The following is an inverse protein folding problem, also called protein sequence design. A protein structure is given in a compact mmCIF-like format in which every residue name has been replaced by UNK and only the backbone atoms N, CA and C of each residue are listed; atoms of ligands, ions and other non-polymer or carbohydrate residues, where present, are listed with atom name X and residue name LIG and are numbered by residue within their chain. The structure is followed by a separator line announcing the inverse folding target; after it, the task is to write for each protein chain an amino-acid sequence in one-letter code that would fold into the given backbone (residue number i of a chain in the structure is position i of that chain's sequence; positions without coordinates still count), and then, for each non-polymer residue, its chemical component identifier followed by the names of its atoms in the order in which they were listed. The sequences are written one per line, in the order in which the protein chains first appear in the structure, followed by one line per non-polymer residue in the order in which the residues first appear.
data_IF_410332046324
#
_entry.id   IF_410332046324
#
_cell.length_a   1.000
_cell.length_b   1.000
_cell.length_c   1.000
_cell.angle_alpha   90.00
_cell.angle_beta   90.00
_cell.angle_gamma   90.00
#
_symmetry.space_group_name_H-M   'P 1'
#
loop_
_entity.id
_entity.type
_entity.pdbx_description
1 polymer ?
#
# COMPACT_ATOMS: atom_id res chain seq x y z
N UNK A 1 55.61 -20.77 -41.52
CA UNK A 1 55.30 -20.33 -40.01
C UNK A 1 54.10 -19.01 -40.21
N UNK A 2 53.53 -18.66 -41.27
CA UNK A 2 52.29 -17.94 -40.96
C UNK A 2 51.07 -18.16 -40.80
N UNK A 3 50.84 -19.46 -41.49
CA UNK A 3 49.28 -19.97 -41.05
C UNK A 3 48.73 -20.34 -39.65
N UNK A 4 49.82 -20.45 -39.31
CA UNK A 4 49.78 -21.35 -37.72
C UNK A 4 49.70 -20.22 -36.80
N UNK A 5 49.84 -19.39 -37.31
CA UNK A 5 49.78 -17.82 -36.11
C UNK A 5 48.08 -17.34 -36.45
N UNK A 6 47.38 -17.47 -37.42
CA UNK A 6 46.46 -17.29 -37.40
C UNK A 6 45.35 -18.19 -36.90
N UNK A 7 45.41 -19.71 -36.63
CA UNK A 7 44.56 -20.57 -35.83
C UNK A 7 44.78 -20.40 -34.65
N UNK A 8 45.84 -20.20 -33.83
CA UNK A 8 45.80 -19.62 -32.19
C UNK A 8 45.10 -18.43 -31.81
N UNK A 9 45.30 -17.34 -32.52
CA UNK A 9 44.44 -16.15 -32.14
C UNK A 9 42.95 -16.32 -32.72
N UNK A 10 42.64 -17.47 -33.07
CA UNK A 10 41.19 -17.50 -33.45
C UNK A 10 40.17 -18.64 -32.14
N UNK A 11 41.20 -19.13 -31.46
CA UNK A 11 40.56 -20.14 -30.01
C UNK A 11 40.71 -19.28 -29.17
N UNK A 12 41.39 -18.06 -28.48
CA UNK A 12 41.48 -17.49 -27.62
C UNK A 12 39.91 -16.27 -27.36
N UNK A 13 39.68 -15.83 -28.67
CA UNK A 13 38.28 -15.11 -28.87
C UNK A 13 37.00 -16.15 -28.58
N UNK A 14 36.86 -17.55 -28.60
CA UNK A 14 36.12 -17.92 -27.82
C UNK A 14 36.05 -18.21 -25.89
N UNK A 15 36.67 -17.85 -25.71
CA UNK A 15 36.58 -17.76 -23.86
C UNK A 15 35.72 -16.74 -23.68
N UNK A 16 34.56 -16.62 -24.02
CA UNK A 16 33.40 -16.14 -23.70
C UNK A 16 33.32 -15.69 -21.96
N UNK A 17 33.32 -14.88 -21.45
CA UNK A 17 33.19 -14.95 -20.21
C UNK A 17 31.32 -15.06 -20.02
N UNK A 18 31.60 -16.84 -19.83
CA UNK A 18 29.99 -17.81 -19.03
C UNK A 18 30.22 -16.32 -17.77
N UNK A 19 29.48 -15.53 -17.29
CA UNK A 19 29.03 -15.27 -16.26
C UNK A 19 28.88 -15.87 -15.43
N UNK A 20 29.34 -16.52 -14.04
CA UNK A 20 29.01 -17.25 -13.42
C UNK A 20 27.53 -17.59 -13.23
N UNK A 21 26.87 -18.52 -13.60
CA UNK A 21 25.84 -18.74 -13.34
C UNK A 21 25.44 -18.85 -11.66
N UNK A 22 24.84 -18.01 -11.52
CA UNK A 22 24.09 -18.04 -10.00
C UNK A 22 24.02 -19.04 -9.26
N UNK A 23 24.16 -19.69 -8.39
CA UNK A 23 23.78 -21.08 -7.67
C UNK A 23 22.44 -21.05 -7.92
N UNK A 24 21.68 -22.01 -8.14
CA UNK A 24 20.81 -22.58 -7.68
C UNK A 24 20.18 -22.10 -5.86
N UNK A 25 19.36 -21.25 -6.02
CA UNK A 25 19.03 -20.67 -4.61
C UNK A 25 18.37 -22.17 -4.13
N UNK A 26 17.98 -22.73 -2.40
CA UNK A 26 17.31 -23.34 -1.96
C UNK A 26 15.80 -22.91 -1.90
N UNK A 27 15.11 -23.61 -2.56
CA UNK A 27 13.87 -23.07 -2.31
C UNK A 27 12.92 -23.66 -1.02
N UNK A 28 11.72 -23.60 -0.82
CA UNK A 28 10.62 -23.64 0.17
C UNK A 28 9.10 -23.33 -0.76
N UNK A 29 8.40 -24.88 -0.38
CA UNK A 29 6.92 -24.35 -0.56
C UNK A 29 6.42 -23.49 0.66
N UNK A 30 5.37 -22.41 0.15
CA UNK A 30 5.14 -21.10 0.84
C UNK A 30 3.74 -21.30 0.65
N UNK A 31 2.71 -21.59 1.24
CA UNK A 31 1.08 -21.64 1.17
C UNK A 31 1.20 -19.72 1.18
N UNK A 32 0.40 -19.28 0.67
CA UNK A 32 -0.10 -17.73 0.53
C UNK A 32 -1.53 -17.82 0.94
N UNK A 33 -2.04 -16.29 1.32
CA UNK A 33 -3.55 -16.55 1.85
C UNK A 33 -4.65 -16.65 0.83
N UNK A 34 -4.16 -16.53 -0.44
CA UNK A 34 -5.20 -16.74 -1.50
C UNK A 34 -4.88 -18.73 -1.23
N UNK A 35 -4.49 -19.28 -0.97
CA UNK A 35 -4.43 -20.96 -0.64
C UNK A 35 -3.55 -21.24 -1.80
N UNK A 36 -2.81 -20.81 -2.94
CA UNK A 36 -1.97 -21.23 -3.62
C UNK A 36 -0.38 -21.75 -2.55
N UNK A 37 0.23 -22.81 -3.53
CA UNK A 37 1.16 -23.74 -3.12
C UNK A 37 2.38 -22.89 -3.95
N UNK A 38 3.59 -22.28 -3.95
CA UNK A 38 4.25 -21.31 -4.62
C UNK A 38 5.57 -21.58 -4.17
N UNK A 39 6.20 -22.09 -5.08
CA UNK A 39 7.43 -22.49 -4.94
C UNK A 39 8.61 -21.29 -4.83
N UNK A 40 9.07 -20.84 -3.70
CA UNK A 40 9.67 -19.23 -3.47
C UNK A 40 11.38 -19.48 -3.15
N UNK A 41 11.99 -18.33 -3.27
CA UNK A 41 13.52 -18.60 -2.74
C UNK A 41 13.81 -18.69 -1.71
N UNK A 42 14.66 -19.08 -0.64
CA UNK A 42 15.09 -18.68 0.61
C UNK A 42 15.72 -17.55 1.04
N UNK A 43 15.36 -16.55 1.53
CA UNK A 43 15.88 -15.25 1.82
C UNK A 43 16.21 -14.54 0.67
N UNK A 44 15.41 -14.42 -0.30
CA UNK A 44 14.82 -13.61 -1.36
C UNK A 44 15.83 -12.12 -0.85
N UNK A 45 16.27 -11.69 -2.09
CA UNK A 45 17.67 -10.54 -2.28
C UNK A 45 16.81 -9.71 -2.80
N UNK A 46 15.93 -9.75 -3.68
CA UNK A 46 15.27 -8.77 -4.42
C UNK A 46 14.20 -9.03 -4.66
N UNK A 47 13.33 -8.42 -4.46
CA UNK A 47 11.84 -8.47 -4.19
C UNK A 47 11.51 -7.16 -5.24
N UNK A 48 10.29 -7.60 -6.08
CA UNK A 48 9.57 -6.86 -6.73
C UNK A 48 8.48 -6.84 -5.84
N UNK A 49 7.02 -5.42 -5.85
CA UNK A 49 6.23 -5.65 -5.32
C UNK A 49 4.91 -5.46 -6.56
N UNK A 50 3.67 -5.57 -6.29
CA UNK A 50 2.41 -5.33 -7.29
C UNK A 50 1.90 -4.76 -7.23
N UNK A 51 1.85 -3.26 -6.01
CA UNK A 51 1.06 -2.07 -5.89
C UNK A 51 1.56 -1.33 -4.86
N UNK A 52 1.06 -0.24 -5.00
CA UNK A 52 1.07 1.06 -3.77
C UNK A 52 0.71 0.35 -2.06
N UNK A 53 0.10 -0.85 -2.28
CA UNK A 53 -0.45 -1.43 -0.72
C UNK A 53 1.23 -2.39 0.04
N UNK A 54 1.84 -3.06 -1.32
CA UNK A 54 2.57 -3.49 -0.95
C UNK A 54 3.82 -3.12 -0.75
N UNK A 55 4.42 -2.00 -1.82
CA UNK A 55 5.36 -0.31 -1.04
C UNK A 55 5.38 -0.58 0.01
N UNK A 56 4.18 0.18 0.54
CA UNK A 56 4.31 0.77 1.82
C UNK A 56 4.35 -0.25 2.98
N UNK A 57 4.08 -1.76 2.92
CA UNK A 57 4.48 -2.44 3.77
C UNK A 57 6.02 -3.26 4.09
N UNK A 58 6.64 -2.67 2.54
CA UNK A 58 7.54 -3.71 2.28
C UNK A 58 8.84 -2.54 3.13
N UNK A 59 8.24 -0.99 2.88
CA UNK A 59 9.44 -0.08 3.01
C UNK A 59 10.13 0.13 4.34
N UNK A 60 9.22 0.03 5.18
CA UNK A 60 10.02 -0.57 6.70
C UNK A 60 10.45 -1.57 7.25
N UNK A 61 10.06 -2.83 6.76
CA UNK A 61 10.65 -4.04 6.54
C UNK A 61 12.16 -4.61 5.80
N UNK A 62 12.32 -4.00 4.74
CA UNK A 62 12.95 -4.94 3.53
C UNK A 62 12.96 -3.61 2.45
N UNK A 63 12.58 -2.44 2.77
CA UNK A 63 13.13 -1.66 1.49
C UNK A 63 14.45 -1.40 0.64
N UNK A 64 15.18 -2.03 1.65
CA UNK A 64 16.59 -2.43 1.13
C UNK A 64 16.87 -3.43 -0.20
N UNK A 65 15.97 -4.52 0.33
CA UNK A 65 15.93 -5.42 -1.06
C UNK A 65 15.23 -5.14 -2.17
N UNK A 66 13.96 -3.68 -2.12
CA UNK A 66 13.72 -3.77 -3.38
C UNK A 66 14.24 -3.62 -4.66
N UNK A 67 13.87 -3.91 -5.63
CA UNK A 67 14.16 -3.94 -6.88
C UNK A 67 13.98 -2.75 -7.80
N UNK A 68 12.73 -2.31 -7.85
CA UNK A 68 11.50 -1.58 -8.07
C UNK A 68 10.23 -1.02 -7.21
N UNK A 69 10.11 0.00 -7.47
CA UNK A 69 8.70 0.84 -7.23
C UNK A 69 7.74 0.48 -8.05
N UNK A 70 6.50 1.19 -7.41
CA UNK A 70 5.31 1.53 -8.49
C UNK A 70 5.39 2.58 -8.96
N UNK A 71 5.66 3.68 -8.68
CA UNK A 71 5.63 4.95 -9.42
C UNK A 71 6.88 5.97 -8.71
N UNK A 72 7.46 7.00 -9.42
CA UNK A 72 8.17 7.71 -8.81
C UNK A 72 7.61 8.48 -7.29
N UNK A 73 8.77 8.93 -6.56
CA UNK A 73 8.20 9.53 -5.47
C UNK A 73 8.13 10.99 -5.45
N UNK A 74 7.28 12.01 -4.65
CA UNK A 74 7.24 12.98 -4.94
C UNK A 74 8.71 13.52 -3.96
N UNK A 75 9.23 14.67 -4.21
CA UNK A 75 10.62 15.11 -3.47
C UNK A 75 10.62 15.06 -2.04
N UNK A 76 9.41 15.79 -1.86
CA UNK A 76 8.87 15.44 -0.50
C UNK A 76 9.07 14.47 0.05
N UNK A 77 8.95 13.06 -0.31
CA UNK A 77 9.80 11.72 0.16
C UNK A 77 10.62 11.68 0.58
N UNK A 78 11.35 12.57 0.42
CA UNK A 78 13.45 12.37 0.68
C UNK A 78 13.29 12.78 2.36
N UNK A 79 12.20 13.26 2.71
CA UNK A 79 12.31 13.69 4.44
C UNK A 79 12.13 12.47 5.22
N UNK A 80 11.93 11.09 4.32
CA UNK A 80 11.39 10.21 4.96
C UNK A 80 11.63 8.89 4.69
N UNK A 81 12.30 8.51 3.46
CA UNK A 81 12.81 7.28 2.52
C UNK A 81 14.23 7.46 2.35
N UNK A 82 15.14 6.67 2.53
CA UNK A 82 16.37 6.99 1.95
C UNK A 82 16.62 7.15 0.54
N UNK A 83 17.58 7.78 0.34
CA UNK A 83 18.06 8.08 -1.08
C UNK A 83 18.48 7.10 -2.24
N UNK A 84 18.42 5.55 -2.02
CA UNK A 84 18.85 4.85 -2.92
C UNK A 84 17.10 4.59 -3.31
N UNK A 85 16.19 4.75 -2.92
CA UNK A 85 14.62 4.48 -3.00
C UNK A 85 14.42 5.32 -4.28
N UNK A 86 14.92 6.30 -4.15
CA UNK A 86 14.88 7.30 -5.83
C UNK A 86 15.25 7.02 -6.79
N UNK A 87 16.06 6.40 -6.92
CA UNK A 87 16.82 5.35 -8.28
C UNK A 87 16.42 4.45 -8.74
N UNK A 88 15.20 3.77 -8.23
CA UNK A 88 15.02 2.16 -8.37
C UNK A 88 14.16 2.47 -9.61
N UNK A 89 14.29 1.55 -9.97
CA UNK A 89 12.85 1.35 -11.53
C UNK A 89 11.76 1.04 -11.28
N UNK A 90 10.83 2.29 -11.50
CA UNK A 90 9.59 2.01 -11.62
C UNK A 90 8.72 0.94 -12.59
N UNK A 91 8.43 0.07 -11.83
CA UNK A 91 7.69 -1.26 -12.44
C UNK A 91 6.12 -1.44 -12.40
N UNK A 92 5.57 0.12 -12.34
CA UNK A 92 4.29 0.46 -12.43
C UNK A 92 3.33 -0.28 -11.67
N UNK A 93 1.92 -0.66 -11.28
CA UNK A 93 1.05 -1.56 -10.66
C UNK A 93 0.20 -2.41 -11.51
N UNK A 94 -0.04 -3.93 -10.49
CA UNK A 94 -1.35 -4.97 -11.38
C UNK A 94 -2.32 -4.26 -10.70
N UNK A 95 -2.37 -3.60 -9.13
CA UNK A 95 -3.25 -3.27 -8.26
C UNK A 95 -3.42 -1.82 -7.98
N UNK A 96 -4.50 -1.30 -7.91
CA UNK A 96 -5.03 0.29 -7.54
C UNK A 96 -5.10 1.50 -8.28
N UNK A 97 -5.31 0.90 -9.60
CA UNK A 97 -6.20 1.70 -10.43
C UNK A 97 -5.77 2.86 -11.10
N UNK A 98 -4.40 2.72 -11.20
CA UNK A 98 -3.64 4.08 -11.86
C UNK A 98 -2.25 3.62 -12.56
N UNK A 99 -2.58 2.86 -13.54
CA UNK A 99 -1.65 2.39 -14.71
C UNK A 99 -1.32 0.88 -14.52
N UNK A 100 -0.72 0.17 -15.76
CA UNK A 100 -0.35 -0.99 -15.82
C UNK A 100 1.17 -1.48 -15.31
N UNK A 101 1.34 -3.18 -14.92
CA UNK A 101 2.19 -3.61 -14.40
C UNK A 101 3.05 -3.57 -15.90
N UNK A 102 4.84 -2.91 -15.97
CA UNK A 102 5.45 -2.75 -17.40
C UNK A 102 6.59 -4.30 -16.77
N UNK A 103 5.80 -5.22 -16.97
CA UNK A 103 6.26 -6.94 -17.45
C UNK A 103 8.13 -6.53 -17.70
N UNK A 104 8.04 -5.78 -18.75
CA UNK A 104 9.59 -5.67 -19.41
C UNK A 104 10.61 -5.10 -18.36
N UNK A 105 10.15 -3.97 -17.52
CA UNK A 105 10.76 -3.00 -16.49
C UNK A 105 10.78 -4.54 -15.59
N UNK A 106 9.54 -5.04 -14.86
CA UNK A 106 9.81 -5.81 -14.00
C UNK A 106 11.08 -6.79 -14.31
N UNK A 107 11.15 -7.88 -15.66
CA UNK A 107 11.88 -8.96 -15.83
C UNK A 107 13.27 -8.00 -16.07
N UNK A 108 13.86 -7.46 -16.64
CA UNK A 108 14.65 -6.33 -16.30
C UNK A 108 15.19 -6.21 -15.23
N UNK A 109 14.43 -5.35 -14.08
CA UNK A 109 14.99 -6.09 -12.69
C UNK A 109 15.07 -6.80 -11.98
N UNK A 110 14.79 -8.20 -12.67
CA UNK A 110 15.13 -9.42 -12.23
C UNK A 110 15.14 -9.51 -10.69
N UNK A 111 14.25 -9.73 -10.47
CA UNK A 111 13.59 -9.90 -8.98
C UNK A 111 13.75 -11.35 -8.54
N UNK A 112 13.88 -11.86 -7.56
CA UNK A 112 13.64 -13.38 -7.24
C UNK A 112 12.59 -13.76 -6.65
N UNK A 113 11.07 -12.80 -6.27
CA UNK A 113 9.89 -12.84 -6.05
C UNK A 113 9.10 -11.60 -6.19
N UNK A 114 8.42 -11.65 -6.10
CA UNK A 114 7.07 -10.42 -6.21
C UNK A 114 5.84 -10.87 -5.30
N UNK A 115 5.84 -9.66 -4.21
CA UNK A 115 5.20 -9.78 -3.15
C UNK A 115 3.78 -8.93 -3.16
N UNK A 116 2.74 -9.33 -3.25
CA UNK A 116 1.34 -8.63 -3.29
C UNK A 116 0.85 -8.52 -2.05
N UNK A 117 0.26 -7.88 -1.39
CA UNK A 117 -0.42 -7.07 -0.02
C UNK A 117 -1.61 -6.69 -0.27
N UNK A 118 -2.46 -6.92 0.80
CA UNK A 118 -3.65 -5.90 1.20
C UNK A 118 -5.03 -6.77 0.86
N UNK A 119 -6.12 -6.61 0.38
CA UNK A 119 -7.43 -7.44 0.73
C UNK A 119 -7.29 -8.07 -1.05
N UNK A 120 -8.00 -9.11 -0.42
CA UNK A 120 -7.61 -10.26 -1.67
C UNK A 120 -9.30 -9.92 -2.59
N UNK A 121 -8.87 -10.23 -3.87
CA UNK A 121 -10.26 -9.78 -4.63
C UNK A 121 -10.34 -11.24 -5.49
N UNK A 122 -11.84 -11.22 -6.31
CA UNK A 122 -11.91 -12.42 -6.69
C UNK A 122 -10.96 -13.35 -7.83
N UNK A 123 -10.61 -12.44 -8.70
CA UNK A 123 -10.03 -12.92 -9.74
C UNK A 123 -8.00 -12.92 -9.15
N UNK A 124 -7.96 -12.82 -8.06
CA UNK A 124 -6.64 -12.45 -7.77
C UNK A 124 -5.60 -13.79 -7.65
N UNK A 125 -6.19 -14.90 -7.40
CA UNK A 125 -5.14 -16.32 -7.36
C UNK A 125 -4.73 -16.78 -8.75
N UNK A 126 -6.10 -16.54 -9.82
CA UNK A 126 -6.09 -16.52 -11.58
C UNK A 126 -5.06 -15.18 -12.05
N UNK A 127 -4.69 -14.38 -11.79
CA UNK A 127 -3.96 -13.43 -12.40
C UNK A 127 -2.64 -13.37 -11.80
N UNK A 128 -2.37 -13.77 -10.36
CA UNK A 128 -1.10 -13.53 -9.90
C UNK A 128 -0.08 -15.40 -10.53
N UNK A 129 -1.53 -16.55 -10.83
CA UNK A 129 -0.81 -17.53 -11.26
C UNK A 129 -0.40 -17.13 -12.65
N UNK A 130 -1.15 -16.54 -13.88
CA UNK A 130 -0.68 -16.32 -15.13
C UNK A 130 0.35 -15.48 -14.89
N UNK A 131 0.57 -14.39 -14.17
CA UNK A 131 1.76 -13.70 -14.01
C UNK A 131 3.26 -14.59 -13.86
N UNK A 132 2.73 -15.63 -12.99
CA UNK A 132 3.65 -16.53 -12.23
C UNK A 132 4.28 -17.37 -13.61
N UNK A 133 3.37 -17.79 -14.53
CA UNK A 133 3.54 -18.78 -15.84
C UNK A 133 4.21 -17.68 -16.65
N UNK A 134 3.83 -16.58 -16.94
CA UNK A 134 4.17 -15.40 -18.13
C UNK A 134 5.95 -15.43 -17.62
N UNK A 135 6.23 -14.78 -17.03
CA UNK A 135 7.66 -14.37 -16.77
C UNK A 135 8.32 -15.46 -15.85
N UNK A 136 7.93 -16.51 -15.09
CA UNK A 136 9.00 -17.70 -14.41
C UNK A 136 9.45 -17.00 -12.93
N UNK A 137 9.03 -15.88 -12.62
CA UNK A 137 8.85 -15.39 -11.11
C UNK A 137 7.93 -16.04 -10.12
N UNK A 138 8.10 -16.11 -8.97
CA UNK A 138 7.01 -16.56 -7.80
C UNK A 138 6.41 -15.23 -7.60
N UNK A 139 4.65 -15.19 -7.36
CA UNK A 139 4.39 -14.06 -6.97
C UNK A 139 3.38 -14.61 -5.91
N UNK A 140 3.43 -14.13 -4.95
CA UNK A 140 3.03 -14.59 -3.64
C UNK A 140 2.07 -13.45 -2.80
N UNK A 141 0.78 -13.67 -2.21
CA UNK A 141 -0.47 -12.80 -1.76
C UNK A 141 0.10 -13.00 -0.38
N UNK A 142 -0.63 -12.12 0.57
CA UNK A 142 -0.79 -11.97 1.96
C UNK A 142 -1.67 -10.91 2.24
N UNK A 143 -2.93 -11.36 2.85
CA UNK A 143 -3.23 -10.90 3.63
C UNK A 143 -3.37 -9.58 4.38
N UNK A 144 -4.09 -8.43 4.41
CA UNK A 144 -3.39 -7.25 5.44
C UNK A 144 -4.69 -6.02 5.49
N UNK A 145 -5.64 -6.53 6.76
CA UNK A 145 -6.07 -5.20 7.27
C UNK A 145 -5.36 -4.55 8.28
N UNK A 146 -6.75 -3.21 8.46
CA UNK A 146 -5.96 -2.62 10.06
C UNK A 146 -6.23 -3.72 11.25
N UNK A 147 -6.92 -4.96 11.06
CA UNK A 147 -6.18 -5.80 12.15
C UNK A 147 -5.37 -7.21 11.73
N UNK A 148 -5.16 -7.44 10.76
CA UNK A 148 -4.52 -8.18 10.70
C UNK A 148 -2.94 -7.91 10.35
N UNK A 149 -2.79 -6.93 10.22
CA UNK A 149 -1.43 -6.17 9.84
C UNK A 149 -0.25 -6.43 10.58
N UNK A 150 -0.23 -6.67 12.03
CA UNK A 150 0.57 -7.36 12.62
C UNK A 150 1.18 -8.95 12.40
N UNK A 151 0.31 -9.53 11.73
CA UNK A 151 0.28 -11.05 11.42
C UNK A 151 1.17 -10.88 10.02
N UNK A 152 0.64 -9.98 9.07
CA UNK A 152 1.26 -9.93 7.66
C UNK A 152 3.06 -9.27 7.95
N UNK A 153 3.09 -8.57 8.91
CA UNK A 153 4.45 -8.10 8.83
C UNK A 153 5.38 -9.78 9.66
N UNK A 154 4.61 -10.63 9.96
CA UNK A 154 5.35 -12.01 10.68
C UNK A 154 5.74 -12.32 10.27
N UNK A 155 4.73 -12.82 9.23
CA UNK A 155 4.77 -13.74 7.83
C UNK A 155 5.92 -13.19 6.65
N UNK A 156 5.56 -11.65 6.50
CA UNK A 156 6.96 -11.47 5.36
C UNK A 156 8.03 -11.26 6.35
N UNK A 157 8.29 -11.18 7.14
CA UNK A 157 9.29 -11.38 8.21
C UNK A 157 9.98 -12.64 7.95
N UNK A 158 9.21 -13.89 7.96
CA UNK A 158 9.88 -15.35 7.45
C UNK A 158 9.92 -15.94 6.27
N UNK A 159 9.39 -15.18 5.32
CA UNK A 159 9.66 -14.79 4.06
C UNK A 159 10.82 -14.33 3.19
N UNK A 160 11.15 -13.38 3.94
CA UNK A 160 12.17 -12.47 3.63
C UNK A 160 13.32 -12.74 4.84
N UNK A 161 13.26 -13.20 5.33
CA UNK A 161 14.31 -13.67 6.57
C UNK A 161 14.97 -11.77 7.58
N UNK A 162 13.50 -11.64 7.77
CA UNK A 162 13.56 -9.94 8.51
C UNK A 162 12.89 -10.37 9.97
N UNK A 163 13.05 -11.52 10.20
CA UNK A 163 11.80 -12.17 11.82
C UNK A 163 11.48 -10.70 12.70
N UNK A 164 13.50 -10.63 13.03
CA UNK A 164 13.04 -9.74 13.97
C UNK A 164 13.01 -8.15 14.31
N UNK A 165 13.08 -7.67 13.03
CA UNK A 165 12.41 -6.44 12.59
C UNK A 165 10.96 -6.73 12.07
N UNK A 166 10.41 -7.48 11.83
CA UNK A 166 8.73 -8.02 11.74
C UNK A 166 8.06 -7.91 12.65
N UNK A 167 8.61 -8.40 13.61
CA UNK A 167 8.49 -8.59 15.18
C UNK A 167 8.06 -7.19 16.03
N UNK A 168 9.57 -6.28 15.96
CA UNK A 168 9.21 -5.25 16.30
C UNK A 168 7.95 -4.20 15.93
N UNK A 169 7.78 -4.23 14.11
CA UNK A 169 6.89 -3.61 14.08
C UNK A 169 5.62 -4.06 14.14
N UNK A 170 5.43 -5.62 14.28
CA UNK A 170 4.19 -6.32 14.58
C UNK A 170 3.90 -5.63 15.66
N UNK A 171 4.42 -5.87 17.23
CA UNK A 171 4.34 -5.49 18.30
C UNK A 171 3.97 -4.02 18.68
N UNK A 172 4.93 -3.12 17.32
CA UNK A 172 3.78 -1.90 17.97
C UNK A 172 2.83 -1.28 17.22
N UNK A 173 2.63 -2.41 16.21
CA UNK A 173 0.85 -2.31 15.59
C UNK A 173 0.00 -2.58 16.56
N UNK A 174 0.29 -3.90 17.25
CA UNK A 174 -0.50 -4.55 18.09
C UNK A 174 -1.03 -4.11 19.72
N UNK A 175 0.53 -3.17 19.68
CA UNK A 175 0.09 -1.83 20.63
C UNK A 175 -0.63 -1.03 20.39
N UNK A 176 -0.26 -0.17 19.32
CA UNK A 176 -1.34 0.85 19.11
C UNK A 176 -2.97 0.71 18.83
N UNK A 177 -3.02 -0.81 18.06
CA UNK A 177 -4.34 -0.83 17.92
C UNK A 177 -5.50 -1.55 19.15
N UNK A 178 -4.37 -1.99 19.92
CA UNK A 178 -4.91 -2.40 21.25
C UNK A 178 -5.52 -1.11 22.22
N UNK A 179 -4.62 0.01 21.99
CA UNK A 179 -4.60 0.96 23.16
C UNK A 179 -5.76 2.01 22.41
N UNK A 180 -6.15 1.65 21.30
CA UNK A 180 -7.08 2.40 20.14
C UNK A 180 -8.58 1.53 20.14
N UNK A 181 -9.11 0.54 20.37
CA UNK A 181 -9.83 -0.48 20.73
C UNK A 181 -10.48 -0.06 21.87
N UNK A 182 -9.49 -0.01 22.86
CA UNK A 182 -9.68 0.43 24.27
C UNK A 182 -10.54 1.77 24.04
N UNK A 183 -9.90 2.63 24.04
CA UNK A 183 -10.13 3.98 23.63
C UNK A 183 -11.59 4.04 22.99
N UNK A 184 -12.14 3.49 22.05
CA UNK A 184 -12.95 3.43 21.38
C UNK A 184 -14.48 2.73 22.18
N UNK A 185 -14.12 1.89 22.76
CA UNK A 185 -14.72 0.67 23.98
C UNK A 185 -15.78 1.70 24.84
N UNK A 186 -14.73 2.90 25.40
CA UNK A 186 -15.54 4.03 25.96
C UNK A 186 -16.17 4.63 25.28
N UNK A 187 -15.66 5.56 24.05
CA UNK A 187 -16.20 6.47 23.29
C UNK A 187 -17.75 5.68 23.58
N UNK A 188 -17.93 4.48 22.55
CA UNK A 188 -19.16 3.95 22.56
C UNK A 188 -20.06 3.81 23.90
N UNK A 189 -19.53 3.25 25.08
CA UNK A 189 -20.27 3.50 25.94
C UNK A 189 -20.71 4.48 26.56
N UNK A 190 -20.24 5.45 26.22
CA UNK A 190 -20.59 6.82 26.26
C UNK A 190 -21.69 7.13 25.34
N UNK A 191 -21.68 6.28 23.93
CA UNK A 191 -22.37 6.89 22.71
C UNK A 191 -22.07 8.29 22.38
N UNK A 192 -20.68 8.35 22.14
CA UNK A 192 -19.85 9.25 22.32
C UNK A 192 -19.15 9.34 20.45
N UNK A 193 -19.44 8.52 19.57
CA UNK A 193 -19.51 8.45 18.63
C UNK A 193 -18.91 9.83 17.87
N UNK A 194 -17.91 10.23 17.16
CA UNK A 194 -18.15 11.63 16.19
C UNK A 194 -18.44 11.12 15.13
N UNK A 195 -19.11 11.85 14.41
CA UNK A 195 -19.95 11.75 13.00
C UNK A 195 -19.40 12.05 11.98
N UNK A 196 -18.73 11.53 11.41
CA UNK A 196 -17.84 11.92 10.26
C UNK A 196 -18.02 11.60 9.06
N UNK A 197 -17.48 12.58 7.83
CA UNK A 197 -17.57 12.43 6.29
C UNK A 197 -15.63 12.51 5.81
N UNK A 198 -15.60 11.09 5.00
CA UNK A 198 -14.22 11.49 4.45
C UNK A 198 -14.32 12.11 2.98
N UNK A 199 -13.65 12.86 2.62
CA UNK A 199 -14.27 13.92 1.47
C UNK A 199 -13.06 13.56 0.13
N UNK A 200 -12.97 13.60 -0.81
CA UNK A 200 -11.98 13.24 -1.61
C UNK A 200 -12.11 14.13 -3.48
N UNK A 201 -11.03 14.27 -4.02
CA UNK A 201 -11.35 14.94 -5.25
C UNK A 201 -11.07 16.27 -4.95
N UNK A 202 -11.05 17.21 -6.41
CA UNK A 202 -11.03 18.55 -6.57
C UNK A 202 -12.39 19.63 -6.22
N UNK A 203 -13.31 18.51 -6.03
CA UNK A 203 -14.76 19.29 -5.80
C UNK A 203 -15.13 18.34 -4.11
N UNK A 204 -14.64 18.01 -3.65
CA UNK A 204 -14.71 17.57 -1.95
C UNK A 204 -16.03 16.68 -1.99
N UNK A 205 -16.59 16.18 -3.41
CA UNK A 205 -18.05 15.37 -3.46
C UNK A 205 -17.54 14.13 -3.35
N UNK A 206 -16.68 13.55 -3.38
CA UNK A 206 -15.94 12.15 -3.23
C UNK A 206 -16.30 11.56 -1.92
N UNK A 207 -16.52 10.45 -1.26
CA UNK A 207 -16.67 10.19 -0.08
C UNK A 207 -16.53 8.94 -0.04
N UNK A 208 -15.37 8.22 1.55
CA UNK A 208 -15.32 7.13 1.25
C UNK A 208 -16.23 6.37 2.25
N UNK A 209 -16.76 5.41 1.27
CA UNK A 209 -18.21 5.01 1.98
C UNK A 209 -18.02 3.87 3.34
N UNK A 210 -19.00 3.71 4.41
CA UNK A 210 -18.85 2.91 5.43
C UNK A 210 -18.00 1.51 4.67
N UNK A 211 -19.16 0.64 3.47
CA UNK A 211 -18.36 -0.81 3.32
C UNK A 211 -17.10 -1.14 2.14
N UNK A 212 -16.20 0.64 2.19
CA UNK A 212 -14.92 0.22 1.28
C UNK A 212 -13.80 -0.21 2.68
N UNK A 213 -12.61 -0.62 1.93
CA UNK A 213 -11.79 -1.13 2.52
C UNK A 213 -11.23 -0.13 3.02
N UNK A 214 -11.48 1.22 2.12
CA UNK A 214 -10.47 2.70 2.54
C UNK A 214 -10.59 3.13 3.70
N UNK A 215 -12.25 2.72 4.39
CA UNK A 215 -13.05 3.23 5.64
C UNK A 215 -12.39 2.88 6.63
N UNK A 216 -11.47 1.92 6.42
CA UNK A 216 -11.87 0.89 7.77
C UNK A 216 -11.14 1.30 8.98
N UNK A 217 -10.46 2.56 8.87
CA UNK A 217 -9.57 3.34 9.72
C UNK A 217 -10.95 4.46 10.42
N UNK A 218 -11.99 4.80 9.59
CA UNK A 218 -12.51 6.01 10.07
C UNK A 218 -13.89 5.19 10.50
N UNK A 219 -14.19 3.86 10.03
CA UNK A 219 -15.12 2.92 10.85
C UNK A 219 -15.24 2.46 12.00
N UNK A 220 -13.45 2.02 12.79
CA UNK A 220 -13.13 1.62 13.74
C UNK A 220 -13.66 2.81 14.88
N UNK A 221 -12.66 4.08 14.23
CA UNK A 221 -12.77 5.29 15.36
C UNK A 221 -13.92 6.74 14.95
N UNK A 222 -14.71 6.44 13.76
CA UNK A 222 -16.19 7.24 14.26
C UNK A 222 -17.05 7.15 13.54
N UNK A 223 -18.18 7.14 13.59
CA UNK A 223 -19.48 7.60 12.76
C UNK A 223 -19.15 7.68 11.46
N UNK A 224 -18.83 6.48 10.12
CA UNK A 224 -19.08 7.22 8.71
C UNK A 224 -20.46 7.17 8.28
N UNK A 225 -20.54 8.11 8.21
CA UNK A 225 -22.08 9.07 7.89
C UNK A 225 -22.53 8.10 6.12
N UNK A 226 -21.49 7.96 5.63
CA UNK A 226 -21.41 7.52 4.13
C UNK A 226 -22.22 6.14 3.99
N UNK A 227 -23.06 6.11 4.40
CA UNK A 227 -23.38 4.51 4.33
C UNK A 227 -24.54 4.74 3.16
N UNK A 228 -23.94 3.85 2.03
CA UNK A 228 -24.45 3.82 0.45
C UNK A 228 -24.67 2.53 0.43
N UNK A 229 -25.61 2.32 -0.64
CA UNK A 229 -26.55 1.02 -0.68
C UNK A 229 -25.37 0.20 -1.94
N UNK A 230 -24.70 0.81 -2.93
CA UNK A 230 -23.78 0.61 -3.96
C UNK A 230 -22.07 1.34 -3.16
N UNK A 231 -21.12 0.32 -3.02
CA UNK A 231 -20.00 1.05 -2.36
C UNK A 231 -18.96 0.51 -3.76
N UNK A 232 -18.14 1.57 -3.60
CA UNK A 232 -17.34 1.94 -4.66
C UNK A 232 -15.73 1.53 -3.55
N UNK A 233 -15.07 0.19 -3.90
CA UNK A 233 -14.14 -0.01 -2.77
C UNK A 233 -12.66 0.07 -3.77
N UNK A 234 -12.51 1.62 -3.90
CA UNK A 234 -11.37 2.16 -4.30
C UNK A 234 -10.88 3.61 -4.09
N UNK A 235 -9.75 3.74 -4.01
CA UNK A 235 -9.60 4.92 -3.26
C UNK A 235 -9.77 6.89 -4.10
N UNK A 236 -10.58 6.47 -5.13
CA UNK A 236 -11.77 7.88 -5.83
C UNK A 236 -12.76 7.85 -5.30
N UNK A 237 -13.42 6.82 -4.21
CA UNK A 237 -14.87 7.08 -3.39
C UNK A 237 -15.99 7.14 -4.42
N UNK A 238 -16.71 6.82 -3.68
CA UNK A 238 -18.23 7.25 -4.14
C UNK A 238 -18.93 8.57 -4.71
N UNK A 239 -19.23 9.10 -5.87
CA UNK A 239 -19.28 10.52 -6.26
C UNK A 239 -20.42 10.62 -5.32
N UNK A 240 -20.85 11.83 -4.50
CA UNK A 240 -22.33 12.30 -3.96
C UNK A 240 -22.48 13.80 -4.19
N UNK A 241 -23.68 14.70 -3.87
CA UNK A 241 -24.00 15.72 -4.25
C UNK A 241 -23.96 16.84 -3.16
N UNK A 242 -23.27 17.98 -3.25
CA UNK A 242 -23.40 18.92 -1.75
C UNK A 242 -24.72 18.78 -0.81
N UNK A 243 -26.13 18.29 -1.38
CA UNK A 243 -27.42 18.33 -1.09
C UNK A 243 -26.96 17.08 0.05
N UNK A 244 -26.37 16.15 -0.32
CA UNK A 244 -26.66 14.64 0.51
C UNK A 244 -25.50 14.61 1.83
N UNK A 245 -24.62 15.72 1.20
CA UNK A 245 -23.53 16.24 2.43
C UNK A 245 -24.20 16.97 3.43
N UNK A 246 -25.32 17.77 3.08
CA UNK A 246 -26.23 18.77 4.21
C UNK A 246 -26.58 17.87 4.95
N UNK A 247 -27.59 17.21 4.31
CA UNK A 247 -28.70 16.24 4.65
C UNK A 247 -27.98 15.26 6.08
N UNK A 248 -26.53 14.39 5.82
CA UNK A 248 -25.78 13.80 6.30
C UNK A 248 -25.25 14.72 7.95
N UNK A 249 -25.51 15.94 7.52
CA UNK A 249 -24.91 17.05 8.42
C UNK A 249 -23.92 16.24 9.93
N UNK A 250 -22.45 16.11 9.02
CA UNK A 250 -21.21 15.90 9.65
C UNK A 250 -21.15 16.49 11.07
N UNK A 251 -20.64 16.28 11.87
CA UNK A 251 -19.82 17.21 13.28
C UNK A 251 -18.18 17.31 12.68
N UNK A 252 -17.66 16.12 11.99
CA UNK A 252 -16.46 16.77 11.41
C UNK A 252 -16.13 15.90 9.84
N UNK A 253 -15.70 16.92 8.93
CA UNK A 253 -15.36 16.47 7.69
C UNK A 253 -13.41 16.28 7.40
N UNK A 254 -13.47 15.58 7.24
CA UNK A 254 -12.01 15.05 7.03
C UNK A 254 -11.55 15.06 5.16
N UNK A 255 -10.86 16.17 4.61
CA UNK A 255 -10.51 16.07 3.74
C UNK A 255 -8.70 15.05 2.98
N UNK A 256 -9.24 14.42 2.18
CA UNK A 256 -7.77 13.84 1.41
C UNK A 256 -6.90 14.32 1.17
N UNK A 257 -5.38 14.40 1.24
CA UNK A 257 -4.65 15.65 0.53
C UNK A 257 -4.59 15.58 -0.71
N UNK A 258 -4.52 16.88 -1.82
CA UNK A 258 -4.99 17.15 -2.78
C UNK A 258 -6.01 17.21 -3.25
N UNK A 259 -7.08 17.35 -2.12
CA UNK A 259 -8.46 17.65 -2.33
C UNK A 259 -8.99 19.42 -2.25
N UNK A 260 -10.01 19.50 -2.19
CA UNK A 260 -10.62 20.82 -2.21
C UNK A 260 -10.10 21.88 -1.09
N UNK A 261 -9.71 21.73 0.02
CA UNK A 261 -9.25 21.07 1.43
C UNK A 261 -9.26 23.05 1.40
N UNK A 262 -8.09 23.44 0.44
CA UNK A 262 -8.02 24.80 0.19
C UNK A 262 -8.54 25.65 0.28
N UNK A 263 -10.11 25.57 -0.54
CA UNK A 263 -11.13 26.56 -1.05
C UNK A 263 -12.17 26.40 -0.12
N UNK A 264 -12.25 25.52 0.60
CA UNK A 264 -13.54 25.18 1.90
C UNK A 264 -13.78 26.61 2.17
N UNK A 265 -12.58 27.17 2.94
CA UNK A 265 -13.33 28.39 3.85
C UNK A 265 -13.82 29.48 2.96
N UNK A 266 -13.15 29.36 1.48
CA UNK A 266 -14.37 30.80 1.01
C UNK A 266 -15.53 30.47 0.01
N UNK A 267 -15.72 29.03 -0.07
CA UNK A 267 -16.92 28.74 -0.69
C UNK A 267 -18.38 28.74 -0.19
N UNK A 268 -19.32 29.31 -0.35
CA UNK A 268 -20.18 29.61 0.53
C UNK A 268 -21.23 28.70 0.50
N UNK A 269 -20.86 27.42 -0.88
CA UNK A 269 -21.88 26.38 -0.95
C UNK A 269 -21.34 25.40 0.78
N UNK A 270 -20.25 25.04 0.70
CA UNK A 270 -19.44 24.85 1.65
C UNK A 270 -19.91 25.32 3.36
N UNK A 271 -19.88 26.70 2.95
CA UNK A 271 -19.89 27.12 4.49
C UNK A 271 -21.43 27.34 5.13
N UNK A 272 -21.93 26.11 3.91
CA UNK A 272 -23.50 25.84 4.11
C UNK A 272 -23.44 24.82 5.50
N UNK A 273 -22.12 24.10 5.69
CA UNK A 273 -22.57 22.86 6.23
C UNK A 273 -21.87 23.46 7.68
N UNK A 274 -22.56 22.70 8.57
CA UNK A 274 -22.71 23.20 10.01
C UNK A 274 -20.86 22.78 10.79
N UNK A 275 -20.05 22.07 10.45
CA UNK A 275 -19.66 21.61 10.49
C UNK A 275 -17.79 22.32 10.16
N UNK A 276 -17.99 22.95 8.63
CA UNK A 276 -17.14 23.87 7.94
C UNK A 276 -17.93 25.20 8.66
N UNK A 277 -18.97 25.52 8.76
CA UNK A 277 -18.90 27.02 9.60
C UNK A 277 -18.53 27.13 10.65
N UNK A 278 -18.53 25.88 11.37
CA UNK A 278 -17.65 25.42 12.64
C UNK A 278 -16.17 26.14 13.10
N UNK A 279 -15.55 25.38 11.72
CA UNK A 279 -14.40 25.11 11.60
C UNK A 279 -13.49 23.78 11.96
N UNK A 280 -14.62 22.62 11.83
CA UNK A 280 -13.78 21.40 12.36
C UNK A 280 -14.23 20.59 11.17
N UNK A 281 -13.03 21.05 10.26
CA UNK A 281 -12.72 19.97 9.02
C UNK A 281 -11.30 20.46 8.49
N UNK A 282 -10.93 19.50 8.28
CA UNK A 282 -9.19 18.83 8.48
C UNK A 282 -8.73 18.13 7.35
N UNK A 283 -7.33 17.79 7.25
CA UNK A 283 -7.25 17.83 5.96
C UNK A 283 -6.41 16.82 6.29
N UNK A 284 -6.28 15.55 5.87
CA UNK A 284 -5.54 14.53 6.63
C UNK A 284 -4.13 14.62 6.25
N UNK A 285 -2.94 14.56 7.13
CA UNK A 285 -1.93 14.39 7.09
C UNK A 285 -1.55 13.39 6.18
N UNK A 286 -0.28 13.87 5.27
CA UNK A 286 0.48 13.49 4.04
C UNK A 286 2.03 13.40 4.12
N UNK A 287 2.59 12.06 4.32
CA UNK A 287 4.04 11.83 4.26
C UNK A 287 4.85 10.74 4.51
N UNK A 288 5.19 10.01 3.47
CA UNK A 288 5.21 10.14 2.42
C UNK A 288 4.10 9.96 1.77
N UNK A 289 3.02 9.30 2.21
CA UNK A 289 1.80 8.85 1.91
C UNK A 289 0.93 9.14 3.04
N UNK A 290 -0.69 9.24 2.38
CA UNK A 290 -1.94 9.85 3.35
C UNK A 290 -2.01 8.76 3.93
N UNK A 291 -2.10 9.62 5.19
CA UNK A 291 -2.82 8.69 6.82
C UNK A 291 -3.46 7.80 6.79
N UNK A 292 -4.36 8.06 5.87
CA UNK A 292 -5.86 7.25 6.27
C UNK A 292 -6.20 6.70 4.87
N UNK A 293 -6.28 6.72 3.84
CA UNK A 293 -6.33 5.65 2.82
C UNK A 293 -5.54 5.59 1.39
N UNK A 294 -4.34 7.06 1.34
CA UNK A 294 -4.07 7.11 -0.10
C UNK A 294 -2.42 6.50 0.32
N UNK A 295 -1.95 5.06 -0.18
CA UNK A 295 -3.21 4.25 0.09
C UNK A 295 -3.09 3.30 1.18
N UNK A 296 -4.48 2.61 1.68
CA UNK A 296 -5.26 1.81 2.65
C UNK A 296 -3.82 0.88 3.32
N UNK A 297 -2.98 1.37 3.27
CA UNK A 297 -1.60 0.47 4.12
C UNK A 297 -2.01 0.80 5.71
N UNK A 298 -0.42 0.16 5.65
CA UNK A 298 0.04 -0.05 7.29
C UNK A 298 0.06 1.46 8.17
N UNK A 299 0.30 2.57 6.99
CA UNK A 299 0.29 4.17 7.73
C UNK A 299 -0.97 4.36 8.21
N UNK A 300 -2.33 3.87 8.18
CA UNK A 300 -3.09 3.86 8.78
C UNK A 300 -3.40 3.99 10.30
N UNK A 301 -2.28 3.60 10.98
CA UNK A 301 -2.03 3.68 12.17
C UNK A 301 -1.50 4.37 13.10
N UNK A 302 -0.58 5.60 11.87
CA UNK A 302 -0.48 6.84 12.22
C UNK A 302 -1.91 7.57 12.30
N UNK A 303 -2.74 7.86 10.67
CA UNK A 303 -4.34 8.26 11.34
C UNK A 303 -5.11 8.05 12.44
N UNK A 304 -4.92 6.73 12.68
CA UNK A 304 -5.35 6.69 14.41
C UNK A 304 -5.33 7.33 15.22
N UNK A 305 -3.94 7.47 15.41
CA UNK A 305 -3.24 7.84 16.50
C UNK A 305 -4.02 9.35 16.40
N UNK A 306 -3.47 10.18 15.26
CA UNK A 306 -3.96 11.49 15.09
C UNK A 306 -5.34 11.50 14.64
N UNK A 307 -6.40 10.72 14.29
CA UNK A 307 -7.93 11.21 14.65
C UNK A 307 -7.84 10.79 16.05
N UNK A 308 -7.35 10.09 17.06
CA UNK A 308 -7.58 10.23 18.47
C UNK A 308 -7.13 11.56 19.30
N UNK A 309 -6.60 12.42 18.93
CA UNK A 309 -6.06 14.21 19.13
C UNK A 309 -7.32 15.06 18.59
N UNK A 310 -7.78 14.44 17.42
CA UNK A 310 -9.06 15.66 17.23
C UNK A 310 -10.42 15.51 18.17
#
# INVERSE_FOLDING_TARGET
MKKYLCLVLTLVLLCGCAAPAAEPRETMDYTDDLGRIVSVPQNARRIAITGPLSQVYILPLAGDLLVGVCNEFTSDAAKYLPEDIFSKTEIGQLYGGKGEMDLEALLSAAPEIVVDIGEPKDSMAQDLNALQEQTGIPFVHIDATVRTAPDAYRELGRLLGREEKAEELALWLEATYANITAMMERVDADGARVRVLYCLGDKGTNVIAEGSFHAETINLMADNLAKLDDVVSQGTGNEVDLEQLLLWDPDVILFAPDSCFDAIAGDPQWQSLRAVAEGRYYETPCGPYGWLSSPPAVQRYLGMLWLGEL
#
